data_IF_840489538330
#
_entry.id   IF_840489538330
#
_cell.length_a   1.000
_cell.length_b   1.000
_cell.length_c   1.000
_cell.angle_alpha   90.00
_cell.angle_beta   90.00
_cell.angle_gamma   90.00
#
_symmetry.space_group_name_H-M   'P 1'
#
loop_
_entity.id
_entity.type
_entity.pdbx_description
1 polymer ?
#
# COMPACT_ATOMS: atom_id res chain seq x y z
N UNK A 1 3.22 12.10 -7.61
CA UNK A 1 1.55 11.75 -7.48
C UNK A 1 1.40 10.54 -6.46
N UNK A 2 1.93 9.32 -7.38
CA UNK A 2 1.27 7.54 -7.08
C UNK A 2 1.52 7.92 -5.20
N UNK A 3 2.35 8.09 -4.68
CA UNK A 3 2.69 8.06 -2.99
C UNK A 3 2.18 8.76 -2.39
N UNK A 4 1.36 9.71 -3.34
CA UNK A 4 0.32 10.87 -2.73
C UNK A 4 -1.24 10.17 -1.84
N UNK A 5 -1.38 9.71 -3.42
CA UNK A 5 -2.49 8.33 -3.15
C UNK A 5 -2.34 7.27 -2.63
N UNK A 6 -1.58 6.48 -2.56
CA UNK A 6 -1.27 5.44 -1.69
C UNK A 6 -1.00 5.48 -0.34
N UNK A 7 -1.22 7.01 -0.02
CA UNK A 7 -0.75 7.27 1.63
C UNK A 7 -2.30 7.32 2.16
N UNK A 8 -3.14 8.05 0.74
CA UNK A 8 -4.46 8.22 1.53
C UNK A 8 -5.76 6.94 1.63
N UNK A 9 -5.27 5.96 0.42
CA UNK A 9 -5.56 5.19 0.11
C UNK A 9 -5.32 4.06 1.35
N UNK A 10 -3.99 3.66 1.51
CA UNK A 10 -3.40 3.51 3.30
C UNK A 10 -4.35 3.64 4.37
N UNK A 11 -4.65 4.99 4.46
CA UNK A 11 -5.18 5.77 5.93
C UNK A 11 -7.01 4.79 5.38
N UNK A 12 -7.51 5.37 4.38
CA UNK A 12 -8.55 4.16 4.55
C UNK A 12 -9.15 2.81 4.62
N UNK A 13 -7.93 1.74 4.01
CA UNK A 13 -8.01 0.31 4.25
C UNK A 13 -7.29 0.05 5.91
N UNK A 14 -7.02 1.05 6.66
CA UNK A 14 -6.28 0.94 7.85
C UNK A 14 -4.68 -0.15 8.12
N UNK A 15 -4.01 0.18 6.29
CA UNK A 15 -2.66 -0.23 6.31
C UNK A 15 -1.37 0.54 6.70
N UNK A 16 -0.56 0.15 7.42
CA UNK A 16 0.44 1.01 7.57
C UNK A 16 1.76 0.61 6.51
N UNK A 17 1.96 1.45 6.32
CA UNK A 17 3.38 0.90 5.25
C UNK A 17 4.60 0.78 5.71
N UNK A 18 4.49 0.78 7.47
CA UNK A 18 5.60 0.39 8.55
C UNK A 18 5.55 -1.31 8.82
N UNK A 19 5.13 -1.61 8.35
CA UNK A 19 3.90 -3.51 8.58
C UNK A 19 2.63 -3.37 7.96
N UNK A 20 3.26 -3.58 6.60
CA UNK A 20 1.92 -3.78 5.46
C UNK A 20 1.17 -5.42 5.67
N UNK A 21 -0.07 -4.68 5.42
CA UNK A 21 -0.76 -6.35 5.76
C UNK A 21 -1.60 -6.07 3.93
N UNK A 22 -1.29 -5.23 3.01
CA UNK A 22 -2.44 -5.19 1.55
C UNK A 22 -1.27 -4.62 1.02
N UNK A 23 -0.68 -3.39 1.05
CA UNK A 23 0.52 -2.86 0.18
C UNK A 23 1.68 -2.71 0.51
N UNK A 24 2.38 -3.45 -0.29
CA UNK A 24 3.58 -4.03 -0.53
C UNK A 24 4.19 -2.43 -0.98
N UNK A 25 5.51 -2.06 -0.47
CA UNK A 25 6.55 -0.80 -1.41
C UNK A 25 7.36 -1.61 -1.73
N UNK A 26 7.58 -1.72 -3.03
CA UNK A 26 8.91 -2.31 -3.54
C UNK A 26 9.87 -1.28 -4.07
N UNK A 27 11.40 -1.24 -2.92
CA UNK A 27 11.95 -0.42 -3.50
C UNK A 27 12.84 -0.26 -5.51
N UNK A 28 12.53 1.15 -5.93
CA UNK A 28 12.87 1.49 -7.21
C UNK A 28 11.70 0.98 -8.60
N UNK A 29 10.35 -0.04 -7.49
CA UNK A 29 9.70 -0.66 -8.54
C UNK A 29 7.90 0.07 -8.32
N UNK A 30 7.48 -0.06 -7.28
CA UNK A 30 6.82 0.68 -6.84
C UNK A 30 5.49 0.23 -5.98
N UNK A 31 4.47 -0.66 -6.05
CA UNK A 31 3.54 -1.07 -5.02
C UNK A 31 3.19 -2.07 -5.62
N UNK A 32 2.69 -2.78 -4.70
CA UNK A 32 2.00 -4.65 -4.81
C UNK A 32 0.76 -4.80 -3.87
N UNK A 33 0.05 -4.79 -4.50
CA UNK A 33 -1.48 -5.16 -3.55
C UNK A 33 -1.03 -6.35 -3.32
N UNK A 34 -1.10 -7.01 -1.97
CA UNK A 34 -1.27 -8.91 -1.32
C UNK A 34 -2.28 -9.35 -0.68
N UNK A 35 -3.27 -8.12 0.02
CA UNK A 35 -4.59 -8.46 0.14
C UNK A 35 -5.19 -9.42 -0.38
N UNK A 36 -6.00 -10.56 0.32
CA UNK A 36 -6.19 -11.50 -0.57
C UNK A 36 -7.51 -11.47 -1.78
N UNK A 37 -7.86 -11.76 -2.51
CA UNK A 37 -8.87 -11.97 -3.67
C UNK A 37 -9.93 -12.03 -2.87
N UNK A 38 -11.01 -11.52 -2.66
CA UNK A 38 -12.57 -11.77 -2.35
C UNK A 38 -13.26 -13.27 -3.43
#
# INVERSE_FOLDING_TARGET
>A
YLRTYIRALRKKLGDDASSPALIVTEPGVGYRWVGEPA
#
